data_IF_032477554140
#
_entry.id   IF_032477554140
#
_cell.length_a   1.000
_cell.length_b   1.000
_cell.length_c   1.000
_cell.angle_alpha   90.00
_cell.angle_beta   90.00
_cell.angle_gamma   90.00
#
_symmetry.space_group_name_H-M   'P 1'
#
loop_
_entity.id
_entity.type
_entity.pdbx_description
1 polymer ?
#
# COMPACT_ATOMS: atom_id res chain seq x y z
N UNK A 1 -64.48 -73.38 -32.68
CA UNK A 1 -64.53 -72.05 -31.92
C UNK A 1 -64.46 -72.44 -30.65
N UNK A 2 -63.33 -72.13 -30.41
CA UNK A 2 -62.44 -72.07 -28.63
C UNK A 2 -61.27 -71.70 -28.49
N UNK A 3 -61.19 -70.26 -29.18
CA UNK A 3 -61.10 -68.88 -27.44
C UNK A 3 -59.99 -69.56 -26.26
N UNK A 4 -58.97 -69.34 -26.21
CA UNK A 4 -57.92 -68.44 -25.42
C UNK A 4 -57.56 -69.53 -24.36
N UNK A 5 -56.15 -69.08 -24.21
CA UNK A 5 -55.38 -69.20 -22.90
C UNK A 5 -53.80 -68.18 -22.54
N UNK A 6 -53.92 -67.46 -22.57
CA UNK A 6 -52.57 -66.00 -22.84
C UNK A 6 -52.94 -65.95 -21.32
N UNK A 7 -51.86 -66.64 -20.50
CA UNK A 7 -51.62 -66.28 -19.24
C UNK A 7 -49.94 -66.26 -18.97
N UNK A 8 -49.39 -65.30 -18.41
CA UNK A 8 -49.58 -63.89 -17.65
C UNK A 8 -48.80 -63.26 -17.00
N UNK A 9 -48.63 -61.91 -17.00
CA UNK A 9 -48.25 -60.62 -16.69
C UNK A 9 -46.54 -61.07 -16.82
N UNK A 10 -45.61 -60.42 -17.93
CA UNK A 10 -44.44 -59.55 -17.43
C UNK A 10 -44.61 -58.17 -17.23
N UNK A 11 -44.74 -58.22 -15.78
CA UNK A 11 -44.06 -57.16 -14.87
C UNK A 11 -42.85 -56.71 -15.44
N UNK A 12 -43.21 -55.05 -16.16
CA UNK A 12 -41.76 -54.65 -16.45
C UNK A 12 -41.71 -53.49 -14.91
N UNK A 13 -41.00 -54.22 -14.53
CA UNK A 13 -40.39 -53.44 -13.40
C UNK A 13 -39.61 -51.71 -14.19
N UNK A 14 -40.25 -51.28 -14.73
CA UNK A 14 -39.24 -49.86 -15.45
C UNK A 14 -38.61 -49.53 -14.54
N UNK A 15 -38.00 -49.87 -13.46
CA UNK A 15 -37.45 -48.33 -12.29
C UNK A 15 -35.79 -49.40 -12.30
N UNK A 16 -35.16 -49.28 -13.17
CA UNK A 16 -33.96 -49.18 -12.51
C UNK A 16 -33.25 -48.58 -11.65
N UNK A 17 -32.90 -48.46 -10.72
CA UNK A 17 -32.75 -47.91 -9.79
C UNK A 17 -31.00 -47.71 -9.87
N UNK A 18 -30.51 -48.80 -10.39
CA UNK A 18 -29.10 -48.32 -9.83
C UNK A 18 -28.11 -47.56 -11.10
N UNK A 19 -28.66 -46.80 -11.92
CA UNK A 19 -27.92 -45.92 -12.81
C UNK A 19 -27.00 -46.87 -13.56
N UNK A 20 -27.59 -47.70 -13.90
CA UNK A 20 -26.03 -48.96 -14.63
C UNK A 20 -26.36 -48.47 -16.17
N UNK A 21 -25.43 -48.38 -16.85
CA UNK A 21 -25.58 -48.21 -18.65
C UNK A 21 -25.32 -49.52 -19.30
N UNK A 22 -25.31 -50.63 -18.68
CA UNK A 22 -25.29 -52.12 -19.24
C UNK A 22 -26.42 -52.57 -20.08
N UNK A 23 -27.13 -51.46 -20.35
CA UNK A 23 -28.22 -51.80 -21.08
C UNK A 23 -28.89 -50.70 -22.02
N UNK A 24 -28.42 -49.88 -21.71
CA UNK A 24 -28.25 -48.33 -22.10
C UNK A 24 -28.07 -48.05 -23.93
N UNK A 25 -29.47 -47.61 -24.72
CA UNK A 25 -29.17 -47.40 -26.04
C UNK A 25 -27.66 -46.50 -26.34
N UNK A 26 -26.88 -47.27 -27.08
CA UNK A 26 -25.33 -46.62 -27.57
C UNK A 26 -25.35 -44.98 -27.68
N UNK A 27 -26.21 -44.36 -28.07
CA UNK A 27 -26.42 -42.89 -27.88
C UNK A 27 -26.35 -42.19 -26.88
N UNK A 28 -27.01 -42.91 -25.62
CA UNK A 28 -27.36 -42.84 -24.22
C UNK A 28 -25.99 -42.76 -23.76
N UNK A 29 -25.36 -44.26 -23.73
CA UNK A 29 -24.61 -44.65 -23.28
C UNK A 29 -23.05 -43.71 -23.81
N UNK A 30 -22.70 -43.72 -24.81
CA UNK A 30 -21.86 -42.45 -25.39
C UNK A 30 -22.07 -40.75 -24.93
N UNK A 31 -23.42 -40.70 -24.82
CA UNK A 31 -23.73 -38.93 -24.06
C UNK A 31 -23.21 -38.96 -22.62
N UNK A 32 -23.76 -40.43 -22.22
CA UNK A 32 -23.09 -40.22 -20.48
C UNK A 32 -21.46 -40.78 -20.26
N UNK A 33 -20.79 -41.16 -21.32
CA UNK A 33 -19.65 -41.30 -21.31
C UNK A 33 -18.62 -39.61 -21.42
N UNK A 34 -19.60 -38.95 -22.58
CA UNK A 34 -18.69 -37.90 -22.90
C UNK A 34 -19.28 -36.64 -21.61
N UNK A 35 -20.26 -37.25 -20.96
CA UNK A 35 -20.35 -36.11 -19.85
C UNK A 35 -19.75 -36.19 -18.48
N UNK A 36 -19.84 -37.40 -18.07
CA UNK A 36 -18.99 -38.05 -16.94
C UNK A 36 -17.66 -37.12 -17.20
N UNK A 37 -16.70 -37.02 -17.91
CA UNK A 37 -15.86 -36.50 -18.42
C UNK A 37 -15.83 -34.74 -17.70
N UNK A 38 -16.74 -34.07 -18.06
CA UNK A 38 -17.14 -32.56 -18.03
C UNK A 38 -17.44 -32.59 -16.56
N UNK A 39 -17.87 -33.41 -15.61
CA UNK A 39 -18.65 -33.34 -14.69
C UNK A 39 -17.46 -32.90 -13.10
N UNK A 40 -17.40 -31.51 -13.22
CA UNK A 40 -17.15 -30.96 -11.87
C UNK A 40 -17.35 -29.35 -12.48
N UNK A 41 -18.39 -29.04 -11.65
CA UNK A 41 -18.97 -27.36 -11.72
C UNK A 41 -18.37 -26.59 -10.75
N UNK A 42 -16.90 -26.64 -10.65
CA UNK A 42 -15.66 -25.85 -10.14
C UNK A 42 -14.86 -25.45 -11.63
N UNK A 43 -15.32 -25.45 -12.50
CA UNK A 43 -14.51 -25.75 -13.66
C UNK A 43 -15.55 -24.75 -14.79
N UNK A 44 -14.76 -23.45 -15.16
CA UNK A 44 -15.43 -22.93 -16.03
C UNK A 44 -14.68 -23.57 -17.63
N UNK A 45 -15.36 -23.93 -18.44
CA UNK A 45 -15.27 -24.72 -19.66
C UNK A 45 -15.54 -23.86 -21.29
N UNK A 46 -14.88 -24.18 -21.90
CA UNK A 46 -14.87 -23.09 -23.62
C UNK A 46 -15.90 -24.08 -24.33
N UNK A 47 -16.33 -23.27 -25.32
CA UNK A 47 -17.51 -23.80 -26.18
C UNK A 47 -17.41 -25.43 -26.42
N UNK A 48 -15.96 -25.69 -27.15
CA UNK A 48 -15.74 -27.03 -26.77
C UNK A 48 -15.72 -27.93 -26.27
N UNK A 49 -15.96 -27.55 -24.68
CA UNK A 49 -15.95 -28.08 -23.71
C UNK A 49 -14.77 -28.12 -23.07
N UNK A 50 -13.55 -28.04 -23.35
CA UNK A 50 -11.93 -27.87 -22.84
C UNK A 50 -12.01 -27.03 -21.20
N UNK A 51 -11.36 -27.57 -20.63
CA UNK A 51 -11.32 -26.54 -19.50
C UNK A 51 -10.36 -25.39 -19.60
N UNK A 52 -10.75 -24.31 -19.44
CA UNK A 52 -10.23 -22.75 -19.45
C UNK A 52 -9.33 -22.85 -18.44
N UNK A 53 -8.38 -23.73 -18.09
CA UNK A 53 -7.05 -23.14 -17.12
C UNK A 53 -6.45 -22.34 -17.81
N UNK A 54 -6.19 -20.48 -17.42
CA UNK A 54 -5.18 -20.13 -17.79
C UNK A 54 -4.05 -21.05 -17.13
N UNK A 55 -3.25 -21.70 -17.46
CA UNK A 55 -2.05 -22.50 -16.87
C UNK A 55 -1.48 -21.83 -16.31
N UNK A 56 -1.51 -22.44 -14.77
CA UNK A 56 -0.41 -21.63 -14.13
C UNK A 56 0.86 -20.86 -14.54
N UNK A 57 1.61 -21.16 -15.36
CA UNK A 57 2.33 -20.45 -16.11
C UNK A 57 1.78 -18.97 -16.91
N UNK A 58 0.64 -18.95 -17.79
CA UNK A 58 0.25 -17.90 -18.20
C UNK A 58 -0.41 -17.28 -16.99
N UNK A 59 -0.94 -17.38 -16.07
CA UNK A 59 -1.27 -16.32 -15.08
C UNK A 59 0.46 -15.80 -14.30
N UNK A 60 0.70 -16.61 -14.03
CA UNK A 60 2.16 -15.91 -13.84
C UNK A 60 2.69 -15.68 -14.33
N UNK A 61 2.93 -15.57 -15.18
CA UNK A 61 3.16 -14.52 -16.43
C UNK A 61 2.60 -13.30 -16.66
N UNK A 62 1.40 -13.24 -16.68
CA UNK A 62 0.36 -12.12 -16.49
C UNK A 62 0.47 -11.15 -15.34
N UNK A 63 0.52 -12.19 -13.94
CA UNK A 63 0.82 -11.61 -13.01
C UNK A 63 2.35 -11.21 -12.99
N UNK A 64 3.33 -11.25 -12.84
CA UNK A 64 4.58 -10.90 -13.02
C UNK A 64 4.85 -9.49 -13.66
N UNK A 65 4.78 -8.57 -12.55
CA UNK A 65 4.71 -7.25 -12.90
C UNK A 65 3.38 -6.61 -12.77
N UNK A 66 2.59 -7.32 -12.62
CA UNK A 66 1.23 -6.19 -12.81
C UNK A 66 0.72 -6.28 -10.86
N UNK A 67 0.96 -7.26 -10.11
CA UNK A 67 1.09 -7.31 -8.93
C UNK A 67 1.85 -6.63 -7.93
N UNK A 68 2.90 -6.10 -8.45
CA UNK A 68 4.11 -5.12 -8.36
C UNK A 68 2.86 -4.25 -7.59
N UNK A 69 2.75 -3.75 -6.42
CA UNK A 69 2.86 -2.35 -5.60
C UNK A 69 4.05 -1.68 -5.66
N UNK A 70 5.01 -2.26 -6.73
CA UNK A 70 6.14 -1.32 -6.54
C UNK A 70 6.56 -0.22 -7.51
N UNK A 71 5.46 -0.02 -8.47
CA UNK A 71 5.51 1.02 -9.27
C UNK A 71 4.99 2.33 -8.29
N UNK A 72 3.99 1.98 -6.88
CA UNK A 72 3.72 2.78 -5.84
C UNK A 72 4.86 2.81 -4.36
N UNK A 73 5.34 2.05 -4.77
CA UNK A 73 6.44 1.48 -3.30
C UNK A 73 7.70 2.21 -3.88
N UNK A 74 8.26 2.26 -5.08
CA UNK A 74 9.41 3.12 -5.08
C UNK A 74 9.64 4.37 -5.04
N UNK A 75 8.86 4.58 -5.09
CA UNK A 75 8.32 6.26 -5.10
C UNK A 75 7.35 6.83 -3.64
N UNK A 76 6.76 5.66 -3.41
CA UNK A 76 5.85 5.83 -2.63
C UNK A 76 5.83 5.92 -0.99
N UNK A 77 5.50 6.14 0.03
CA UNK A 77 5.69 5.90 1.54
C UNK A 77 6.37 4.33 2.03
N UNK A 78 7.68 4.19 2.15
CA UNK A 78 8.11 3.24 3.25
C UNK A 78 8.15 3.00 4.43
N UNK A 79 8.34 4.40 5.09
CA UNK A 79 8.11 4.39 6.42
C UNK A 79 7.54 5.39 7.12
N UNK A 80 6.58 6.05 7.90
CA UNK A 80 6.11 6.96 8.52
C UNK A 80 6.13 7.36 9.89
N UNK A 81 5.93 8.36 10.66
CA UNK A 81 5.77 8.65 12.22
C UNK A 81 5.12 9.84 12.06
N UNK A 82 4.93 10.48 13.38
CA UNK A 82 4.17 11.61 13.35
C UNK A 82 4.81 13.10 13.14
N UNK A 83 5.95 12.41 13.19
CA UNK A 83 6.85 13.78 12.01
C UNK A 83 8.46 13.49 11.33
N UNK A 84 7.88 12.95 10.66
CA UNK A 84 8.92 12.44 9.26
C UNK A 84 7.66 10.97 8.21
N UNK A 85 8.48 11.36 7.17
CA UNK A 85 8.09 10.21 6.32
C UNK A 85 9.70 9.94 5.76
N UNK A 86 9.34 8.65 4.51
CA UNK A 86 10.29 7.92 4.16
C UNK A 86 10.03 7.83 2.65
N UNK A 87 10.51 8.09 1.59
CA UNK A 87 9.72 7.46 0.20
C UNK A 87 11.13 6.46 -0.14
N UNK A 88 10.21 5.59 -1.01
CA UNK A 88 11.07 4.25 -1.47
C UNK A 88 12.41 4.81 -2.40
N UNK A 89 12.03 5.89 -2.68
CA UNK A 89 13.16 6.78 -3.11
C UNK A 89 14.54 7.04 -2.66
N UNK A 90 14.48 6.91 -1.21
CA UNK A 90 15.21 7.77 -0.64
C UNK A 90 15.51 8.67 -0.18
N UNK A 91 13.95 9.56 -0.38
CA UNK A 91 13.55 10.63 0.40
C UNK A 91 13.48 10.99 1.71
N UNK A 92 13.76 11.74 2.80
CA UNK A 92 13.33 11.60 3.42
C UNK A 92 12.47 13.32 4.01
N UNK A 93 11.55 13.21 4.44
CA UNK A 93 11.11 14.63 5.23
C UNK A 93 10.65 14.52 6.84
N UNK A 94 11.50 15.54 7.52
CA UNK A 94 11.04 15.50 8.91
C UNK A 94 10.16 17.01 8.86
N UNK A 95 9.53 16.77 9.80
CA UNK A 95 8.76 17.87 10.54
C UNK A 95 9.10 18.00 11.63
N UNK A 96 8.36 19.82 13.03
CA UNK A 96 8.18 20.01 14.38
C UNK A 96 8.23 21.30 14.74
N UNK A 97 8.50 21.25 15.23
CA UNK A 97 8.33 22.83 16.31
C UNK A 97 9.24 23.16 16.74
N UNK A 98 10.08 24.16 17.02
CA UNK A 98 11.20 25.12 18.02
C UNK A 98 10.56 25.80 18.58
N UNK A 99 11.34 26.20 20.21
CA UNK A 99 11.05 27.29 20.86
C UNK A 99 12.45 27.78 20.54
N UNK A 100 12.61 29.13 20.72
CA UNK A 100 13.88 29.81 20.98
C UNK A 100 13.31 30.47 22.69
N UNK A 101 14.76 30.41 23.70
CA UNK A 101 14.52 31.39 25.35
C UNK A 101 14.05 32.75 24.82
N UNK A 102 14.68 33.67 25.44
CA UNK A 102 14.00 34.53 25.85
C UNK A 102 15.44 35.76 25.08
N UNK A 103 15.26 36.39 24.21
CA UNK A 103 15.88 37.05 22.94
C UNK A 103 16.32 38.35 23.64
N UNK A 104 17.12 38.49 23.95
CA UNK A 104 18.03 39.74 24.15
C UNK A 104 18.18 40.36 23.28
N UNK A 105 18.29 41.91 23.40
CA UNK A 105 18.64 42.73 22.41
C UNK A 105 20.44 42.60 22.20
N UNK A 106 20.47 42.86 20.83
CA UNK A 106 21.68 42.74 19.74
C UNK A 106 22.42 41.66 20.28
N UNK A 107 21.60 40.27 20.27
CA UNK A 107 22.02 38.89 20.67
C UNK A 107 21.49 38.48 19.63
N UNK A 108 21.90 37.06 19.22
CA UNK A 108 21.54 35.42 19.05
C UNK A 108 21.40 35.22 19.62
N UNK A 109 20.27 34.11 19.69
CA UNK A 109 19.27 32.78 20.30
C UNK A 109 19.14 31.88 19.47
N UNK A 110 19.48 30.97 20.36
CA UNK A 110 19.97 29.40 19.50
C UNK A 110 18.58 28.35 19.97
N UNK A 111 18.14 27.52 18.90
CA UNK A 111 17.68 26.30 19.12
C UNK A 111 17.76 25.21 18.15
N UNK A 112 17.57 23.86 18.41
CA UNK A 112 18.00 22.53 17.91
C UNK A 112 16.52 21.68 17.50
N UNK A 113 16.30 21.86 15.89
CA UNK A 113 15.61 21.31 15.54
C UNK A 113 16.25 19.66 15.35
N UNK A 114 15.46 18.83 16.30
CA UNK A 114 15.85 17.24 16.56
C UNK A 114 14.78 16.60 15.46
N UNK A 115 15.22 15.88 14.41
CA UNK A 115 14.95 15.07 13.70
C UNK A 115 14.30 13.76 14.33
N UNK A 116 13.26 13.62 13.91
CA UNK A 116 12.30 12.47 14.61
C UNK A 116 13.16 10.61 14.08
N UNK A 117 13.87 11.03 13.33
CA UNK A 117 14.96 9.90 12.51
C UNK A 117 16.06 10.68 11.75
N UNK A 118 16.98 10.27 12.08
CA UNK A 118 18.40 10.68 11.32
C UNK A 118 18.51 10.45 10.13
N UNK A 119 18.66 11.36 9.05
CA UNK A 119 19.30 11.36 7.55
C UNK A 119 20.52 10.65 7.30
N UNK A 120 20.79 10.05 6.42
CA UNK A 120 21.90 9.38 6.02
C UNK A 120 23.31 10.15 6.04
N UNK A 121 23.36 11.72 5.62
CA UNK A 121 24.16 12.47 5.85
C UNK A 121 23.40 14.38 6.11
N UNK A 122 24.45 15.03 5.82
CA UNK A 122 24.64 16.23 5.83
C UNK A 122 23.47 17.44 5.37
N UNK A 123 23.62 16.96 3.77
CA UNK A 123 23.43 17.07 2.56
C UNK A 123 22.08 17.64 2.66
N UNK A 124 20.87 17.54 3.84
CA UNK A 124 19.13 17.96 3.70
C UNK A 124 19.29 19.31 3.38
N UNK A 125 18.03 19.81 2.66
CA UNK A 125 17.70 21.41 3.20
C UNK A 125 16.87 21.29 4.40
N UNK A 126 16.80 22.70 4.93
CA UNK A 126 16.19 22.89 6.42
C UNK A 126 15.30 24.52 5.58
N UNK A 127 14.55 24.54 6.05
CA UNK A 127 13.41 25.85 6.30
C UNK A 127 13.27 25.37 7.72
N UNK A 128 12.97 26.63 8.09
CA UNK A 128 11.87 27.61 9.12
C UNK A 128 11.13 28.39 9.30
N UNK A 129 9.89 29.05 9.53
CA UNK A 129 8.49 29.71 9.72
C UNK A 129 8.71 29.77 11.05
N UNK A 130 8.42 31.72 11.77
CA UNK A 130 7.65 32.28 12.79
C UNK A 130 6.05 31.67 12.88
N UNK A 131 6.21 31.46 13.54
CA UNK A 131 4.79 30.88 14.05
C UNK A 131 3.72 31.91 14.29
N UNK A 132 3.89 33.27 14.80
CA UNK A 132 3.33 34.57 15.17
C UNK A 132 4.10 35.43 15.61
N UNK A 133 3.21 36.55 15.39
CA UNK A 133 3.93 37.83 15.56
C UNK A 133 4.72 38.24 17.07
N UNK A 134 5.84 38.62 16.58
CA UNK A 134 6.61 39.24 17.77
C UNK A 134 6.66 40.47 17.90
N UNK A 135 5.89 41.69 17.17
CA UNK A 135 5.75 43.21 17.33
C UNK A 135 7.29 43.14 16.43
N UNK A 136 7.10 44.80 15.67
CA UNK A 136 8.33 45.10 15.40
C UNK A 136 8.96 44.81 14.15
N UNK A 137 9.58 45.92 13.54
CA UNK A 137 10.95 45.64 11.94
C UNK A 137 11.67 44.47 12.39
N UNK A 138 11.83 43.24 13.21
CA UNK A 138 12.73 42.07 13.21
C UNK A 138 12.83 41.61 12.03
N UNK A 139 14.05 41.34 10.75
CA UNK A 139 13.93 40.79 9.76
C UNK A 139 14.56 39.71 10.59
N UNK A 140 13.93 37.88 11.22
CA UNK A 140 14.14 36.82 11.56
C UNK A 140 14.82 36.22 10.27
N UNK A 141 16.17 36.67 10.53
CA UNK A 141 16.87 35.77 9.15
C UNK A 141 17.61 34.26 10.06
N UNK A 142 16.97 33.33 10.12
CA UNK A 142 17.02 31.67 9.93
C UNK A 142 18.14 31.66 9.68
N UNK A 143 19.52 31.94 10.91
CA UNK A 143 20.60 31.58 10.56
C UNK A 143 20.59 30.19 10.88
N UNK A 144 21.16 29.35 9.54
CA UNK A 144 21.77 28.37 9.59
C UNK A 144 22.98 27.82 10.31
N UNK A 145 23.30 27.36 11.83
CA UNK A 145 24.55 27.41 12.28
C UNK A 145 25.18 26.28 12.11
N UNK A 146 24.30 25.01 12.19
CA UNK A 146 25.23 23.77 11.70
C UNK A 146 24.14 22.78 11.57
N UNK A 147 24.81 21.55 10.94
CA UNK A 147 24.18 20.17 10.45
C UNK A 147 24.69 18.87 10.99
N UNK A 148 23.79 18.41 11.89
CA UNK A 148 23.92 16.81 12.42
C UNK A 148 23.29 16.24 11.59
N UNK A 149 23.55 14.39 11.89
CA UNK A 149 22.37 13.72 10.67
C UNK A 149 21.22 13.35 11.23
N UNK A 150 21.32 14.01 12.92
CA UNK A 150 20.24 14.27 14.11
C UNK A 150 19.49 15.35 13.97
N UNK A 151 19.79 16.57 13.54
CA UNK A 151 19.40 17.47 13.52
C UNK A 151 19.81 19.16 13.41
N UNK A 152 19.38 19.91 13.32
CA UNK A 152 20.25 21.20 12.64
C UNK A 152 19.97 22.51 13.87
N UNK A 153 21.06 22.90 14.35
CA UNK A 153 21.25 23.83 14.94
C UNK A 153 21.10 25.14 14.24
N UNK A 154 20.01 26.06 14.85
CA UNK A 154 19.21 27.74 13.90
C UNK A 154 19.25 28.76 14.92
N UNK A 155 19.76 29.80 14.39
CA UNK A 155 19.64 30.68 15.71
C UNK A 155 18.77 32.49 14.91
N UNK A 156 18.29 32.76 15.92
CA UNK A 156 17.51 33.98 15.15
C UNK A 156 17.84 35.49 16.06
N UNK A 157 18.09 36.26 15.46
CA UNK A 157 18.85 37.54 16.19
C UNK A 157 17.75 38.08 16.43
N UNK A 158 17.90 39.05 17.84
CA UNK A 158 16.69 40.50 18.03
C UNK A 158 17.65 41.55 17.86
N UNK A 159 17.14 42.37 16.73
CA UNK A 159 17.74 43.17 16.47
C UNK A 159 16.76 44.98 16.97
N UNK A 160 15.98 44.25 18.06
CA UNK A 160 14.98 45.57 18.87
C UNK A 160 16.19 45.92 19.77
N UNK A 161 16.04 47.35 20.45
CA UNK A 161 16.51 47.60 21.43
C UNK A 161 15.99 47.07 23.05
N UNK A 162 14.86 46.51 22.65
CA UNK A 162 14.12 45.56 24.12
C UNK A 162 14.39 43.89 23.71
N UNK A 163 14.31 43.68 25.04
CA UNK A 163 14.11 41.79 24.47
C UNK A 163 13.08 41.74 23.82
N UNK A 164 12.16 40.43 23.49
CA UNK A 164 11.15 39.68 23.18
C UNK A 164 10.80 38.79 24.38
N UNK A 165 10.11 38.26 24.55
CA UNK A 165 9.20 37.40 25.58
C UNK A 165 9.87 36.16 25.15
N UNK A 166 10.21 34.95 26.07
CA UNK A 166 10.25 33.50 25.80
C UNK A 166 9.35 32.88 25.42
N UNK A 167 9.82 32.00 24.00
CA UNK A 167 8.72 31.13 23.59
C UNK A 167 8.20 31.14 22.08
N UNK A 168 9.23 32.07 21.46
CA UNK A 168 8.62 32.51 20.58
C UNK A 168 9.15 30.86 18.99
N UNK A 169 8.14 30.89 18.72
CA UNK A 169 7.89 29.62 17.76
C UNK A 169 7.97 29.32 16.55
N UNK A 170 8.83 28.09 15.94
CA UNK A 170 8.99 28.23 14.79
C UNK A 170 8.48 26.76 14.50
N UNK A 171 7.60 26.56 13.59
CA UNK A 171 7.96 25.63 12.53
C UNK A 171 8.71 25.11 11.45
N UNK A 172 9.38 23.91 11.49
CA UNK A 172 10.46 23.72 11.02
C UNK A 172 10.04 22.50 10.16
N UNK A 173 10.92 22.43 8.83
CA UNK A 173 11.02 21.17 7.83
C UNK A 173 12.06 21.03 7.62
N UNK A 174 12.38 19.68 7.34
CA UNK A 174 13.92 18.91 6.76
C UNK A 174 13.69 18.45 5.48
N UNK A 175 14.71 18.25 4.47
CA UNK A 175 14.00 17.43 3.45
C UNK A 175 15.53 17.19 3.27
N UNK A 176 15.66 15.73 2.94
CA UNK A 176 17.11 14.75 2.49
C UNK A 176 16.22 13.53 2.55
N UNK A 177 18.10 12.69 2.26
CA UNK A 177 18.21 11.77 2.06
C UNK A 177 18.06 10.87 3.28
N UNK A 178 17.42 9.56 3.11
CA UNK A 178 17.53 8.57 4.31
C UNK A 178 18.32 7.19 3.97
N UNK A 179 18.90 7.28 2.85
CA UNK A 179 20.10 6.23 2.04
C UNK A 179 20.49 6.65 1.21
#
# INVERSE_FOLDING_TARGET
>A
MAIGSMTTNSTVDMIDKTLTIENVPADAKATGDALAEKVGKDVILDEDGNVIFYSKAAVDKLLAGKLGLHDAADNGVVAGGDNYVRLGNGTQICWGHITFGQMNPSSATYSTFTFAVPFANTGYAIMSLQTHDVGGTNFLAINLVDKTTTGANVSVYNSKSTPNDAGVGHDCIAIGRWK
#
